data_IF_096615073103
#
_entry.id   IF_096615073103
#
_cell.length_a   1.000
_cell.length_b   1.000
_cell.length_c   1.000
_cell.angle_alpha   90.00
_cell.angle_beta   90.00
_cell.angle_gamma   90.00
#
_symmetry.space_group_name_H-M   'P 1'
#
loop_
_entity.id
_entity.type
_entity.pdbx_description
1 polymer ?
#
# COMPACT_ATOMS: atom_id res chain seq x y z
N UNK A 1 -4.70 -37.73 -0.60
CA UNK A 1 -4.86 -36.53 -0.33
C UNK A 1 -5.04 -35.33 -1.06
N UNK A 2 -6.30 -34.98 -1.08
CA UNK A 2 -6.20 -33.65 -2.00
C UNK A 2 -6.32 -32.50 -1.14
N UNK A 3 -5.15 -31.79 -1.41
CA UNK A 3 -4.23 -30.43 -1.33
C UNK A 3 -5.67 -29.28 -1.72
N UNK A 4 -6.38 -29.47 -0.80
CA UNK A 4 -7.46 -27.91 -0.53
C UNK A 4 -6.86 -26.97 -0.87
N UNK A 5 -6.96 -26.35 -2.21
CA UNK A 5 -6.54 -25.14 -2.80
C UNK A 5 -7.41 -24.16 -1.91
N UNK A 6 -6.75 -23.89 -0.58
CA UNK A 6 -7.55 -22.51 -0.06
C UNK A 6 -7.70 -21.66 -0.41
N UNK A 7 -8.23 -21.17 -1.66
CA UNK A 7 -8.44 -19.74 -1.86
C UNK A 7 -8.76 -19.29 -0.91
N UNK A 8 -7.71 -18.85 0.18
CA UNK A 8 -8.31 -17.57 1.03
C UNK A 8 -7.95 -16.62 0.69
N UNK A 9 -9.39 -16.22 0.22
CA UNK A 9 -9.99 -14.78 1.07
C UNK A 9 -9.95 -14.69 2.38
N UNK A 10 -8.75 -15.22 3.23
CA UNK A 10 -8.72 -14.98 4.73
C UNK A 10 -9.11 -13.04 4.16
N UNK A 11 -9.82 -13.14 5.30
CA UNK A 11 -10.47 -11.64 5.53
C UNK A 11 -8.82 -10.73 5.66
N UNK A 12 -8.43 -10.24 4.62
CA UNK A 12 -7.22 -9.86 4.44
C UNK A 12 -6.96 -8.29 5.39
N UNK A 13 -6.67 -8.37 6.12
CA UNK A 13 -6.71 -7.18 7.55
C UNK A 13 -6.10 -6.41 6.32
N UNK A 14 -5.84 -4.95 6.33
CA UNK A 14 -5.87 -3.80 5.26
C UNK A 14 -4.48 -4.13 6.02
N UNK A 15 -3.76 -3.97 4.39
CA UNK A 15 -1.73 -4.23 4.42
C UNK A 15 -1.52 -2.68 4.62
N UNK A 16 -0.35 -2.72 5.51
CA UNK A 16 -0.17 -1.18 5.49
C UNK A 16 0.14 -0.44 4.79
N UNK A 17 -0.05 -0.19 3.44
CA UNK A 17 -0.34 0.54 2.64
C UNK A 17 -1.78 1.29 2.54
N UNK A 18 -2.67 0.06 2.92
CA UNK A 18 -3.95 0.68 2.54
C UNK A 18 -4.20 1.40 3.91
N UNK A 19 -3.46 0.55 5.40
CA UNK A 19 -4.07 1.77 6.30
C UNK A 19 -3.25 3.03 6.44
N UNK A 20 -2.05 3.29 5.86
CA UNK A 20 -1.33 4.68 5.55
C UNK A 20 -2.09 5.15 4.54
N UNK A 21 -2.60 5.04 3.69
CA UNK A 21 -3.20 5.48 2.48
C UNK A 21 -5.00 5.94 3.25
N UNK A 22 -5.29 5.52 4.27
CA UNK A 22 -6.36 5.69 5.27
C UNK A 22 -6.12 6.48 5.88
N UNK A 23 -4.95 6.93 6.65
CA UNK A 23 -4.96 7.86 7.78
C UNK A 23 -4.37 8.99 7.02
N UNK A 24 -3.48 9.46 5.76
CA UNK A 24 -2.98 10.30 5.07
C UNK A 24 -4.32 11.09 4.42
N UNK A 25 -5.50 10.41 3.62
CA UNK A 25 -6.11 10.88 3.05
C UNK A 25 -8.18 11.20 4.25
N UNK A 26 -7.89 10.78 5.29
CA UNK A 26 -8.98 11.03 6.53
C UNK A 26 -8.65 12.63 6.88
N UNK A 27 -7.39 13.12 6.44
CA UNK A 27 -6.79 14.56 6.55
C UNK A 27 -7.28 15.60 5.65
N UNK A 28 -8.92 15.23 5.35
CA UNK A 28 -9.62 16.01 4.36
C UNK A 28 -9.04 16.88 3.69
N UNK A 29 -7.74 16.30 2.83
CA UNK A 29 -6.98 17.53 1.77
C UNK A 29 -7.11 16.51 0.71
N UNK A 30 -7.28 17.34 -0.79
CA UNK A 30 -6.92 16.67 -1.94
C UNK A 30 -5.11 16.84 -2.18
N UNK A 31 -4.68 16.03 -2.88
CA UNK A 31 -3.58 15.13 -3.06
C UNK A 31 -3.12 15.01 -4.63
N UNK A 32 -2.49 15.61 -5.36
CA UNK A 32 -2.22 14.94 -6.43
C UNK A 32 -0.91 13.61 -6.39
N UNK A 33 -1.12 12.60 -7.14
CA UNK A 33 -1.18 11.46 -7.29
C UNK A 33 0.75 11.37 -6.35
N UNK A 34 1.53 11.93 -7.54
CA UNK A 34 2.45 12.40 -6.64
C UNK A 34 2.94 12.34 -5.45
N UNK A 35 2.36 12.94 -4.99
CA UNK A 35 2.15 14.16 -3.44
C UNK A 35 1.95 12.80 -2.58
N UNK A 36 0.40 12.31 -2.98
CA UNK A 36 0.35 11.06 -2.16
C UNK A 36 1.14 10.00 -1.59
N UNK A 37 1.68 9.92 -2.93
CA UNK A 37 2.91 8.37 -3.14
C UNK A 37 4.10 9.09 -1.82
N UNK A 38 4.64 10.26 -2.53
CA UNK A 38 6.22 10.94 -1.70
C UNK A 38 5.60 10.48 0.24
N UNK A 39 4.15 11.06 0.35
CA UNK A 39 3.60 10.99 1.84
C UNK A 39 3.75 9.56 2.40
N UNK A 40 2.94 8.85 1.43
CA UNK A 40 2.72 7.34 2.10
C UNK A 40 3.92 6.33 2.18
N UNK A 41 4.94 6.69 1.19
CA UNK A 41 6.17 6.07 1.44
C UNK A 41 7.11 6.37 1.81
N UNK A 42 7.21 7.64 2.94
CA UNK A 42 7.99 8.33 4.17
C UNK A 42 7.55 7.63 4.80
N UNK A 43 6.26 7.67 5.07
CA UNK A 43 5.78 7.19 6.52
C UNK A 43 5.96 5.94 6.34
N UNK A 44 5.86 4.93 5.89
CA UNK A 44 5.97 3.51 5.65
C UNK A 44 7.33 3.37 6.20
N UNK A 45 8.52 3.83 5.38
CA UNK A 45 9.76 3.85 5.80
C UNK A 45 9.94 4.66 7.15
N UNK A 46 8.77 5.61 7.66
CA UNK A 46 9.59 5.79 8.88
C UNK A 46 8.95 4.90 9.53
N UNK A 47 8.29 3.78 9.65
CA UNK A 47 7.03 2.73 10.70
C UNK A 47 8.46 1.48 10.42
N UNK A 48 9.72 1.93 9.21
CA UNK A 48 10.04 0.39 9.07
C UNK A 48 9.47 -0.94 8.12
N UNK A 49 7.92 -0.70 7.80
CA UNK A 49 6.95 -0.89 7.09
C UNK A 49 7.43 -1.32 5.70
N UNK A 50 8.27 -0.49 5.25
CA UNK A 50 9.03 -0.48 3.81
C UNK A 50 9.44 -1.42 3.54
N UNK A 51 9.11 -2.79 3.94
CA UNK A 51 9.59 -4.20 3.73
C UNK A 51 9.67 -4.88 2.38
N UNK A 52 9.83 -4.09 1.41
CA UNK A 52 10.44 -4.65 -0.19
C UNK A 52 9.08 -5.98 -0.91
N UNK A 53 8.66 -5.00 -1.81
CA UNK A 53 7.84 -6.26 -2.52
C UNK A 53 6.90 -5.53 -3.28
N UNK A 54 6.00 -6.45 -3.56
CA UNK A 54 4.73 -5.96 -4.21
C UNK A 54 3.97 -4.43 -3.89
N UNK A 55 3.51 -4.55 -2.61
CA UNK A 55 3.30 -2.86 -2.40
C UNK A 55 3.81 -1.95 -3.32
N UNK A 56 5.35 -2.09 -3.06
CA UNK A 56 6.11 -0.48 -3.44
C UNK A 56 6.27 -0.60 -5.23
N UNK A 57 6.18 -2.44 -5.65
CA UNK A 57 6.05 -2.14 -7.26
C UNK A 57 4.64 -1.61 -7.69
N UNK A 58 3.40 -1.84 -6.79
CA UNK A 58 2.40 -1.32 -7.64
C UNK A 58 2.53 0.00 -7.93
N UNK A 59 2.93 0.45 -6.00
CA UNK A 59 3.50 2.01 -6.17
C UNK A 59 4.32 2.54 -7.33
N UNK A 60 5.99 2.10 -7.69
CA UNK A 60 6.30 2.62 -8.90
C UNK A 60 6.15 2.42 -10.36
N UNK A 61 4.96 1.18 -10.37
CA UNK A 61 4.35 1.00 -11.69
C UNK A 61 3.53 2.26 -11.96
N UNK A 62 3.19 2.93 -11.18
CA UNK A 62 2.01 4.05 -11.57
C UNK A 62 2.81 5.44 -11.43
N UNK A 63 4.00 5.60 -10.57
CA UNK A 63 4.99 6.40 -11.56
C UNK A 63 5.35 6.25 -12.58
N UNK A 64 5.36 5.03 -13.25
CA UNK A 64 6.56 4.72 -14.98
C UNK A 64 4.90 4.85 -15.86
N UNK A 65 3.85 5.19 -15.64
CA UNK A 65 2.90 4.97 -16.53
C UNK A 65 2.20 6.41 -17.14
N UNK A 66 3.21 7.55 -16.14
CA UNK A 66 2.85 8.55 -16.81
C UNK A 66 4.15 9.07 -17.50
#
# INVERSE_FOLDING_TARGET
MAILKKNAFSRRVPDLVTEELVAVLSRRASFEFKQLFDIVHENLRARNAASGGEEMLRLRAYEKLQ
#
